data_IF_051065281485
#
_entry.id   IF_051065281485
#
_cell.length_a   1.000
_cell.length_b   1.000
_cell.length_c   1.000
_cell.angle_alpha   90.00
_cell.angle_beta   90.00
_cell.angle_gamma   90.00
#
_symmetry.space_group_name_H-M   'P 1'
#
loop_
_entity.id
_entity.type
_entity.pdbx_description
1 polymer ?
#
# COMPACT_ATOMS: atom_id res chain seq x y z
N UNK A 1 26.06 64.85 -31.37
CA UNK A 1 24.75 64.30 -31.00
C UNK A 1 24.35 62.85 -30.63
N UNK A 2 24.86 62.84 -29.56
CA UNK A 2 25.19 61.26 -29.15
C UNK A 2 23.72 60.24 -28.33
N UNK A 3 23.62 59.81 -29.69
CA UNK A 3 22.49 58.93 -29.53
C UNK A 3 22.08 57.39 -28.40
N UNK A 4 21.92 58.27 -27.04
CA UNK A 4 22.09 57.03 -26.24
C UNK A 4 20.74 56.21 -26.42
N UNK A 5 20.71 54.89 -27.13
CA UNK A 5 20.03 54.02 -26.54
C UNK A 5 20.73 52.22 -27.13
N UNK A 6 20.46 51.72 -26.44
CA UNK A 6 20.47 50.26 -26.81
C UNK A 6 21.19 49.30 -25.22
N UNK A 7 20.50 49.48 -24.38
CA UNK A 7 20.97 48.54 -23.46
C UNK A 7 19.68 47.39 -24.09
N UNK A 8 20.52 46.25 -24.62
CA UNK A 8 20.19 44.72 -25.37
C UNK A 8 18.65 44.19 -24.56
N UNK A 9 17.76 44.06 -24.76
CA UNK A 9 17.01 43.08 -24.00
C UNK A 9 17.69 42.23 -23.72
N UNK A 10 17.21 41.54 -22.87
CA UNK A 10 18.27 40.57 -22.47
C UNK A 10 17.01 39.56 -22.21
N UNK A 11 16.61 38.92 -23.19
CA UNK A 11 16.33 37.49 -23.38
C UNK A 11 15.44 37.24 -22.23
N UNK A 12 13.96 36.94 -22.81
CA UNK A 12 12.94 35.92 -22.68
C UNK A 12 13.49 34.52 -22.99
N UNK A 13 13.78 33.56 -22.19
CA UNK A 13 13.70 32.34 -22.26
C UNK A 13 13.94 31.81 -20.78
N UNK A 14 13.26 31.25 -20.00
CA UNK A 14 13.29 29.79 -19.12
C UNK A 14 12.56 28.85 -19.72
N UNK A 15 11.91 28.20 -20.48
CA UNK A 15 11.04 26.98 -21.30
C UNK A 15 10.93 26.41 -20.11
N UNK A 16 9.80 25.81 -20.08
CA UNK A 16 8.98 24.77 -19.49
C UNK A 16 9.87 23.79 -19.24
N UNK A 17 10.44 23.32 -18.35
CA UNK A 17 10.94 21.66 -17.88
C UNK A 17 10.40 21.20 -16.48
N UNK A 18 9.23 21.16 -16.23
CA UNK A 18 9.32 20.16 -14.79
C UNK A 18 8.48 19.45 -15.94
N UNK A 19 9.85 18.17 -16.12
CA UNK A 19 9.92 17.22 -16.61
C UNK A 19 8.90 15.99 -15.95
N UNK A 20 8.12 15.65 -16.43
CA UNK A 20 7.10 14.65 -15.65
C UNK A 20 8.21 13.20 -14.86
N UNK A 21 7.75 13.75 -13.37
CA UNK A 21 7.77 13.17 -12.78
C UNK A 21 7.11 11.24 -12.68
N UNK A 22 7.22 10.34 -13.48
CA UNK A 22 7.26 9.44 -13.66
C UNK A 22 6.42 8.58 -12.79
N UNK A 23 5.16 8.58 -12.21
CA UNK A 23 3.94 7.99 -11.61
C UNK A 23 5.11 6.57 -12.04
N UNK A 24 6.09 5.87 -10.69
CA UNK A 24 6.16 4.75 -10.44
C UNK A 24 4.95 4.23 -10.37
N UNK A 25 3.69 3.50 -11.26
CA UNK A 25 3.00 2.94 -10.56
C UNK A 25 3.42 1.92 -9.57
N UNK A 26 3.00 2.21 -8.39
CA UNK A 26 3.29 0.96 -6.81
C UNK A 26 2.49 -0.05 -7.89
N UNK A 27 3.36 -0.89 -8.15
CA UNK A 27 2.15 -2.52 -8.28
C UNK A 27 1.48 -2.63 -6.45
N UNK A 28 -0.05 -2.35 -6.90
CA UNK A 28 -0.59 -2.76 -5.49
C UNK A 28 -0.02 -4.27 -5.05
N UNK A 29 0.84 -4.37 -4.10
CA UNK A 29 0.85 -5.59 -4.07
C UNK A 29 -0.40 -6.35 -3.55
N UNK A 30 -1.05 -7.61 -4.19
CA UNK A 30 -2.20 -7.62 -3.80
C UNK A 30 -2.56 -8.55 -2.70
N UNK A 31 -3.42 -7.91 -2.24
CA UNK A 31 -3.33 -8.10 -0.34
C UNK A 31 -4.21 -9.35 -0.10
N UNK A 32 -3.86 -10.33 0.75
CA UNK A 32 -4.77 -11.24 0.64
C UNK A 32 -5.18 -11.74 2.36
N UNK A 33 -6.33 -11.75 2.53
CA UNK A 33 -6.82 -12.17 3.91
C UNK A 33 -6.28 -13.91 4.24
N UNK A 34 -5.08 -13.55 4.99
CA UNK A 34 -4.84 -15.12 5.07
C UNK A 34 -5.03 -15.55 7.01
N UNK A 35 -5.50 -16.83 6.78
CA UNK A 35 -6.42 -17.18 7.79
C UNK A 35 -5.37 -18.17 8.20
N UNK A 36 -5.51 -18.70 9.77
CA UNK A 36 -4.32 -19.36 10.33
C UNK A 36 -3.23 -19.12 10.81
N UNK A 37 -2.96 -17.97 10.67
CA UNK A 37 -1.49 -17.24 10.09
C UNK A 37 -1.36 -16.53 11.40
N UNK A 38 -2.45 -16.07 11.86
CA UNK A 38 -2.38 -14.21 13.41
C UNK A 38 -2.05 -15.16 14.73
N UNK A 39 -0.93 -14.56 14.86
CA UNK A 39 -1.03 -14.87 16.75
C UNK A 39 -1.76 -14.51 17.80
N UNK A 40 -1.44 -15.09 18.75
CA UNK A 40 -2.92 -14.33 19.62
C UNK A 40 -2.74 -12.50 19.91
N UNK A 41 -3.33 -11.95 19.99
CA UNK A 41 -2.92 -10.69 20.12
C UNK A 41 -3.10 -9.63 18.77
N UNK A 42 -2.45 -10.51 17.47
CA UNK A 42 -2.02 -9.91 16.38
C UNK A 42 -2.51 -10.64 14.85
N UNK A 43 -4.00 -10.54 15.54
CA UNK A 43 -4.79 -11.10 14.04
C UNK A 43 -5.07 -8.96 13.25
N UNK A 44 -5.24 -9.11 12.47
CA UNK A 44 -6.12 -7.92 11.80
C UNK A 44 -7.34 -7.47 11.91
N UNK A 45 -7.95 -6.61 11.63
CA UNK A 45 -9.35 -6.08 12.11
C UNK A 45 -10.34 -7.01 11.76
N UNK A 46 -11.61 -8.02 12.06
CA UNK A 46 -12.30 -8.69 11.98
C UNK A 46 -11.74 -10.17 12.10
N UNK A 47 -12.68 -10.98 12.18
CA UNK A 47 -12.72 -12.78 12.14
C UNK A 47 -13.71 -12.92 10.89
N UNK A 48 -13.18 -14.59 10.58
CA UNK A 48 -14.02 -14.78 9.49
C UNK A 48 -15.57 -15.51 10.30
N UNK A 49 -15.53 -15.67 11.93
CA UNK A 49 -16.97 -15.85 12.35
C UNK A 49 -17.28 -14.99 13.33
N UNK A 50 -16.92 -13.65 13.15
CA UNK A 50 -17.08 -12.58 14.02
C UNK A 50 -16.71 -12.91 15.41
N UNK A 51 -16.29 -13.66 15.64
CA UNK A 51 -15.72 -13.89 17.16
C UNK A 51 -15.43 -12.57 17.86
N UNK A 52 -14.55 -11.90 17.23
CA UNK A 52 -13.91 -10.80 17.54
C UNK A 52 -13.80 -9.56 16.53
N UNK A 53 -14.30 -8.65 17.15
CA UNK A 53 -14.77 -7.28 15.92
C UNK A 53 -13.74 -6.46 15.61
N UNK A 54 -12.12 -6.47 16.00
CA UNK A 54 -11.06 -5.79 15.97
C UNK A 54 -9.90 -6.57 16.29
N UNK A 55 -8.88 -5.71 15.31
CA UNK A 55 -7.80 -6.09 15.37
C UNK A 55 -7.07 -6.23 16.96
N UNK A 56 -6.22 -7.47 16.90
CA UNK A 56 -5.12 -7.54 18.30
C UNK A 56 -6.53 -8.31 19.24
N UNK A 57 -7.45 -8.78 19.04
CA UNK A 57 -8.82 -10.00 19.86
C UNK A 57 -7.84 -11.13 19.71
N UNK A 58 -7.74 -11.67 18.67
CA UNK A 58 -7.55 -12.96 18.44
C UNK A 58 -6.42 -13.61 19.98
N UNK A 59 -7.43 -14.37 20.65
CA UNK A 59 -6.95 -15.12 22.52
C UNK A 59 -6.39 -16.11 21.81
N UNK A 60 -6.07 -16.64 20.61
CA UNK A 60 -5.15 -18.08 20.48
C UNK A 60 -4.30 -18.02 19.31
N UNK A 61 -3.21 -18.55 19.73
CA UNK A 61 -2.16 -18.76 18.30
C UNK A 61 -3.03 -19.47 17.06
N UNK A 62 -2.91 -19.08 15.68
CA UNK A 62 -2.91 -19.87 14.30
C UNK A 62 -4.75 -20.37 14.27
N UNK A 63 -5.24 -18.96 15.50
CA UNK A 63 -7.18 -19.35 14.67
C UNK A 63 -7.15 -19.52 13.35
N UNK A 64 -8.02 -20.35 13.06
CA UNK A 64 -8.48 -20.30 11.57
C UNK A 64 -9.83 -19.66 11.05
N UNK A 65 -10.61 -19.05 12.08
CA UNK A 65 -11.31 -17.54 12.49
C UNK A 65 -10.52 -16.57 12.31
N UNK A 66 -9.05 -16.14 12.88
CA UNK A 66 -8.46 -15.55 12.67
C UNK A 66 -7.49 -15.16 11.63
N UNK A 67 -7.21 -13.91 10.84
CA UNK A 67 -6.37 -13.64 9.62
C UNK A 67 -5.66 -12.24 9.73
N UNK A 68 -4.36 -12.53 9.15
CA UNK A 68 -3.36 -11.42 8.85
C UNK A 68 -3.65 -10.91 7.17
N UNK A 69 -3.34 -9.81 7.00
CA UNK A 69 -3.78 -9.39 6.07
C UNK A 69 -2.31 -9.07 5.17
N UNK A 70 -1.68 -10.13 4.31
CA UNK A 70 -0.59 -10.30 4.01
C UNK A 70 -0.66 -10.24 2.45
N UNK A 71 0.67 -9.90 1.65
CA UNK A 71 0.83 -9.87 0.06
C UNK A 71 0.66 -11.44 -0.65
N UNK A 72 -0.11 -11.32 -1.58
CA UNK A 72 -0.69 -12.57 -2.19
C UNK A 72 0.64 -13.44 -2.68
N UNK A 73 0.33 -15.04 -2.09
CA UNK A 73 1.70 -16.09 -2.39
C UNK A 73 1.90 -16.28 -0.89
N UNK A 74 2.28 -15.10 -0.10
CA UNK A 74 2.64 -14.98 1.00
C UNK A 74 1.75 -15.77 2.62
N UNK A 75 0.66 -16.05 2.17
CA UNK A 75 -0.19 -16.77 2.90
C UNK A 75 -0.02 -17.95 2.95
N UNK A 76 0.48 -18.92 1.44
CA UNK A 76 0.57 -20.60 1.60
C UNK A 76 2.20 -20.31 2.01
N UNK A 77 3.31 -19.61 1.97
CA UNK A 77 4.62 -19.71 2.57
C UNK A 77 4.28 -19.60 4.05
N UNK A 78 3.49 -19.07 4.63
CA UNK A 78 3.35 -19.00 6.21
C UNK A 78 2.31 -20.33 6.53
N UNK A 79 1.79 -21.56 5.55
CA UNK A 79 1.36 -21.99 6.26
C UNK A 79 -0.10 -22.21 6.08
N UNK A 80 -0.64 -20.89 6.11
CA UNK A 80 -1.98 -20.17 6.09
C UNK A 80 -2.95 -20.93 4.61
N UNK A 81 -4.54 -20.24 4.90
CA UNK A 81 -5.25 -20.23 3.92
C UNK A 81 -6.01 -18.97 3.40
N UNK A 82 -5.89 -18.69 2.50
CA UNK A 82 -6.59 -17.72 1.78
C UNK A 82 -7.63 -18.11 1.73
N UNK A 83 -9.11 -16.97 2.13
CA UNK A 83 -10.56 -17.32 2.31
C UNK A 83 -10.73 -16.63 0.76
N UNK A 84 -10.75 -17.57 -0.62
CA UNK A 84 -11.58 -16.84 -1.92
C UNK A 84 -13.08 -16.48 -1.69
N UNK A 85 -13.72 -16.40 -0.27
CA UNK A 85 -14.92 -17.33 -0.11
C UNK A 85 -15.88 -15.92 0.46
N UNK A 86 -14.35 -14.78 0.56
CA UNK A 86 -15.13 -13.39 2.21
C UNK A 86 -14.80 -12.22 1.53
N UNK A 87 -14.17 -12.04 -0.06
CA UNK A 87 -14.29 -10.96 -0.60
C UNK A 87 -15.81 -10.55 -0.86
#
# INVERSE_FOLDING_TARGET
>A
MNSKLSRPALIAAALAGLAATGISAAHADERVQCFGVAKAGQNDCASKTGVHGCAGEAKVDNDKGDFKTVPKGTCQKMGGKFDEQHS
#
